data_IF_177166996135
#
_entry.id   IF_177166996135
#
_cell.length_a   1.000
_cell.length_b   1.000
_cell.length_c   1.000
_cell.angle_alpha   90.00
_cell.angle_beta   90.00
_cell.angle_gamma   90.00
#
_symmetry.space_group_name_H-M   'P 1'
#
loop_
_entity.id
_entity.type
_entity.pdbx_description
1 polymer ?
#
# COMPACT_ATOMS: atom_id res chain seq x y z
N UNK A 1 53.09 2.61 57.22
CA UNK A 1 52.78 3.37 56.30
C UNK A 1 53.95 2.94 55.35
N UNK A 2 54.42 2.66 54.49
CA UNK A 2 55.79 2.75 53.62
C UNK A 2 55.62 4.04 52.85
N UNK A 3 56.62 4.77 52.99
CA UNK A 3 56.30 6.34 52.47
C UNK A 3 57.35 6.11 50.93
N UNK A 4 57.05 6.19 49.87
CA UNK A 4 58.09 6.12 48.61
C UNK A 4 57.38 6.18 47.69
N UNK A 5 55.89 5.53 47.60
CA UNK A 5 55.67 4.39 45.96
C UNK A 5 54.49 4.98 45.59
N UNK A 6 55.07 5.85 44.51
CA UNK A 6 53.87 6.89 43.53
C UNK A 6 52.90 5.58 43.16
N UNK A 7 51.95 6.18 43.14
CA UNK A 7 50.69 5.59 42.53
C UNK A 7 51.01 5.04 41.13
N UNK A 8 50.73 3.83 40.58
CA UNK A 8 50.79 3.10 39.68
C UNK A 8 49.45 3.27 38.86
N UNK A 9 48.71 3.22 37.63
CA UNK A 9 47.94 2.98 37.84
C UNK A 9 48.10 2.79 35.91
N UNK A 10 46.61 2.05 35.41
CA UNK A 10 46.73 1.25 34.15
C UNK A 10 45.10 1.37 33.60
N UNK A 11 45.31 1.73 32.08
CA UNK A 11 44.08 1.98 32.16
C UNK A 11 43.70 1.40 30.38
N UNK A 12 42.44 0.35 30.14
CA UNK A 12 42.62 -0.21 29.19
C UNK A 12 40.91 0.50 28.52
N UNK A 13 41.22 0.44 26.98
CA UNK A 13 40.18 0.78 26.42
C UNK A 13 39.40 -0.37 25.90
N UNK A 14 38.17 -0.02 25.17
CA UNK A 14 37.25 -1.28 24.95
C UNK A 14 36.70 -0.34 23.81
N UNK A 15 36.73 -0.77 22.21
CA UNK A 15 36.04 -0.17 21.47
C UNK A 15 34.87 -0.90 21.30
N UNK A 16 33.46 -0.57 21.96
CA UNK A 16 32.43 -1.59 21.72
C UNK A 16 31.47 -1.08 20.05
N UNK A 17 30.93 -1.56 19.44
CA UNK A 17 30.52 -1.55 18.14
C UNK A 17 28.89 -1.56 18.24
N UNK A 18 27.72 -0.94 17.71
CA UNK A 18 26.51 -1.45 17.92
C UNK A 18 26.04 -1.78 16.36
N UNK A 19 26.05 -3.17 16.60
CA UNK A 19 25.61 -4.20 15.35
C UNK A 19 24.06 -4.38 15.78
N UNK A 20 22.79 -3.70 15.55
CA UNK A 20 21.58 -4.05 15.40
C UNK A 20 21.33 -5.20 14.89
N UNK A 21 20.18 -5.76 14.80
CA UNK A 21 19.48 -6.88 14.04
C UNK A 21 18.11 -6.82 13.96
N UNK A 22 17.57 -6.36 13.19
CA UNK A 22 16.34 -5.97 12.72
C UNK A 22 15.70 -6.87 11.98
N UNK A 23 14.39 -7.12 12.02
CA UNK A 23 13.22 -8.24 11.17
C UNK A 23 12.33 -6.98 10.77
N UNK A 24 11.80 -7.52 9.06
CA UNK A 24 10.45 -6.82 8.82
C UNK A 24 9.85 -7.51 8.07
N UNK A 25 8.55 -7.48 8.43
CA UNK A 25 7.33 -7.76 7.83
C UNK A 25 7.06 -7.40 6.90
N UNK A 26 5.70 -7.74 6.11
CA UNK A 26 5.04 -7.36 5.03
C UNK A 26 4.18 -7.85 4.72
N UNK A 27 2.29 -7.55 5.05
CA UNK A 27 1.96 -8.53 4.77
C UNK A 27 0.52 -7.59 4.12
N UNK A 28 -0.26 -7.65 3.41
CA UNK A 28 -1.50 -7.28 2.10
C UNK A 28 -2.47 -8.58 1.42
N UNK A 29 -3.21 -7.70 1.35
CA UNK A 29 -4.51 -8.76 0.63
C UNK A 29 -3.80 -9.78 -0.15
N UNK A 30 -4.28 -11.08 -0.59
CA UNK A 30 -3.35 -11.80 -1.51
C UNK A 30 -4.40 -11.60 -2.94
N UNK A 31 -5.85 -11.06 -2.73
CA UNK A 31 -6.63 -10.38 -4.23
C UNK A 31 -7.26 -9.97 -3.95
N UNK A 32 -7.52 -8.90 -5.09
CA UNK A 32 -8.55 -7.96 -4.70
C UNK A 32 -8.98 -7.39 -6.06
N UNK A 33 -10.46 -7.13 -6.10
CA UNK A 33 -10.95 -6.34 -7.95
C UNK A 33 -10.41 -4.85 -7.82
N UNK A 34 -9.71 -4.68 -9.25
CA UNK A 34 -9.68 -3.49 -9.36
C UNK A 34 -10.44 -1.99 -8.99
N UNK A 35 -10.57 -1.27 -8.31
CA UNK A 35 -10.94 -0.07 -7.83
C UNK A 35 -11.65 0.16 -6.27
N UNK A 36 -10.99 -1.42 -5.88
CA UNK A 36 -11.44 -1.45 -4.42
C UNK A 36 -10.45 -0.73 -3.43
N UNK A 37 -10.83 -0.59 -2.49
CA UNK A 37 -9.34 -0.15 -1.43
C UNK A 37 -8.45 -1.39 -0.92
N UNK A 38 -7.42 -0.87 -0.75
CA UNK A 38 -5.99 -1.90 -0.51
C UNK A 38 -5.67 -1.38 0.41
N UNK A 39 -5.09 -1.98 1.74
CA UNK A 39 -3.96 -1.78 2.76
C UNK A 39 -3.14 -2.98 3.08
N UNK A 40 -1.67 -2.23 3.12
CA UNK A 40 -0.95 -2.49 3.92
C UNK A 40 -0.15 -2.74 5.19
N UNK A 41 0.62 -3.60 5.82
CA UNK A 41 1.04 -3.40 6.85
C UNK A 41 2.38 -3.81 6.94
N UNK A 42 3.18 -3.15 7.85
CA UNK A 42 4.65 -3.27 7.65
C UNK A 42 4.97 -3.65 8.90
N UNK A 43 5.67 -4.61 9.76
CA UNK A 43 5.88 -4.60 11.37
C UNK A 43 7.76 -4.25 11.04
N UNK A 44 7.88 -3.83 11.97
CA UNK A 44 10.24 -3.51 11.51
C UNK A 44 10.47 -3.73 13.62
N UNK A 45 10.95 -4.69 13.63
CA UNK A 45 11.18 -5.48 15.11
C UNK A 45 12.86 -4.96 15.36
N UNK A 46 13.55 -5.01 16.35
CA UNK A 46 14.70 -5.28 16.60
C UNK A 46 14.87 -6.26 17.50
N UNK A 47 15.81 -7.57 17.43
CA UNK A 47 15.39 -8.70 17.50
C UNK A 47 16.66 -8.79 18.46
N UNK A 48 17.78 -7.69 18.39
CA UNK A 48 18.99 -7.80 19.11
C UNK A 48 19.01 -6.76 20.60
N UNK A 49 19.96 -6.74 21.31
CA UNK A 49 19.94 -5.79 22.40
C UNK A 49 20.87 -4.82 22.31
N UNK A 50 21.36 -4.41 20.85
CA UNK A 50 21.92 -3.48 20.67
C UNK A 50 20.79 -2.50 19.79
N UNK A 51 20.71 -1.55 20.43
CA UNK A 51 19.64 -0.35 19.72
C UNK A 51 19.82 0.12 18.12
N UNK A 52 19.15 0.17 17.59
CA UNK A 52 18.72 0.53 16.43
C UNK A 52 18.44 2.23 16.49
N UNK A 53 18.90 3.27 15.63
CA UNK A 53 19.11 4.51 15.73
C UNK A 53 19.02 5.09 14.46
N UNK A 54 17.87 5.94 14.58
CA UNK A 54 17.57 6.31 12.50
C UNK A 54 17.66 5.64 11.94
N UNK A 55 16.88 4.33 11.92
CA UNK A 55 16.81 3.41 10.80
C UNK A 55 15.58 4.27 10.22
N UNK A 56 16.21 4.15 8.56
CA UNK A 56 15.24 4.63 7.77
C UNK A 56 14.21 3.42 6.79
N UNK A 57 13.43 3.29 7.23
CA UNK A 57 12.15 2.26 6.29
C UNK A 57 11.82 2.93 5.05
N UNK A 58 11.74 2.58 4.04
CA UNK A 58 11.20 2.95 2.58
C UNK A 58 10.60 1.92 1.56
N UNK A 59 9.43 2.28 1.43
CA UNK A 59 8.90 1.47 0.11
C UNK A 59 8.34 2.12 -0.56
N UNK A 60 8.35 1.98 -2.21
CA UNK A 60 8.04 2.44 -3.20
C UNK A 60 6.61 1.94 -3.85
N UNK A 61 5.31 2.60 -3.13
CA UNK A 61 4.19 2.08 -3.62
C UNK A 61 4.15 1.94 -4.58
N UNK A 62 3.49 1.11 -5.42
CA UNK A 62 2.69 0.59 -6.79
C UNK A 62 2.17 1.90 -7.61
N UNK A 63 2.54 2.38 -8.72
CA UNK A 63 1.33 3.27 -8.93
C UNK A 63 -0.08 3.16 -9.44
N UNK A 64 -0.59 1.45 -9.54
CA UNK A 64 -1.19 0.91 -9.22
C UNK A 64 -2.49 1.14 -8.38
N UNK A 65 -1.84 1.71 -7.02
CA UNK A 65 -2.65 2.05 -5.75
C UNK A 65 -2.58 3.70 -6.05
N UNK A 66 -3.73 4.52 -5.97
CA UNK A 66 -3.92 5.97 -6.19
C UNK A 66 -4.35 6.18 -4.60
N UNK A 67 -4.16 7.71 -4.52
CA UNK A 67 -4.13 8.29 -3.31
C UNK A 67 -3.61 7.34 -2.05
N UNK A 68 -2.43 7.06 -2.11
CA UNK A 68 -1.62 6.07 -1.24
C UNK A 68 -1.26 7.14 0.25
N UNK A 69 -2.05 6.81 1.15
CA UNK A 69 -1.44 7.51 2.37
C UNK A 69 -1.14 6.58 3.55
N UNK A 70 -0.22 6.79 4.49
CA UNK A 70 0.44 6.21 5.52
C UNK A 70 0.39 6.70 7.19
N UNK A 71 0.10 5.86 8.16
CA UNK A 71 0.09 6.32 9.20
C UNK A 71 1.20 5.15 10.09
N UNK A 72 2.03 5.42 10.77
CA UNK A 72 2.56 4.61 11.97
C UNK A 72 1.88 4.68 13.24
N UNK A 73 2.51 3.40 14.09
CA UNK A 73 2.21 3.36 15.07
C UNK A 73 3.36 2.84 16.12
N UNK A 74 3.69 2.87 17.20
CA UNK A 74 4.96 2.03 18.10
C UNK A 74 4.78 1.48 19.27
N UNK A 75 5.29 0.56 19.65
CA UNK A 75 4.95 -0.61 20.53
C UNK A 75 6.80 -0.53 21.28
N UNK A 76 6.33 -0.31 22.80
CA UNK A 76 7.72 -0.33 23.52
C UNK A 76 8.45 0.87 23.52
N UNK A 77 9.21 0.92 23.92
CA UNK A 77 10.54 2.08 23.16
C UNK A 77 10.70 2.67 22.15
N UNK A 78 10.28 2.20 21.41
CA UNK A 78 10.27 2.39 19.58
C UNK A 78 10.21 3.72 19.59
N UNK A 79 10.26 4.43 18.31
CA UNK A 79 10.27 6.14 18.21
C UNK A 79 9.75 6.47 17.07
N UNK A 80 9.11 7.64 16.59
CA UNK A 80 9.29 7.64 14.87
C UNK A 80 9.71 8.96 14.94
N UNK A 81 10.91 9.57 14.61
CA UNK A 81 11.90 10.45 14.29
C UNK A 81 10.92 11.74 13.24
N UNK A 82 10.90 10.63 12.29
CA UNK A 82 10.63 11.40 10.87
C UNK A 82 9.18 10.63 10.08
N UNK A 83 8.60 11.34 9.21
CA UNK A 83 7.51 10.85 8.18
C UNK A 83 6.24 9.22 8.72
N UNK A 84 6.41 10.15 10.30
CA UNK A 84 5.07 9.03 11.48
C UNK A 84 3.73 9.15 10.15
N UNK A 85 3.19 10.08 9.39
CA UNK A 85 2.34 9.98 8.71
C UNK A 85 3.06 10.55 7.31
N UNK A 86 2.04 10.52 6.04
CA UNK A 86 1.97 10.77 4.79
C UNK A 86 1.27 10.41 3.33
N UNK A 87 1.64 10.99 2.64
CA UNK A 87 1.26 10.57 0.79
C UNK A 87 1.77 10.66 0.11
N UNK A 88 1.60 9.78 -0.93
CA UNK A 88 2.35 10.07 -2.23
C UNK A 88 2.76 8.40 -2.50
N UNK A 89 3.84 7.88 -3.40
CA UNK A 89 4.35 6.85 -3.68
C UNK A 89 5.66 6.52 -3.22
N UNK A 90 5.96 7.49 -2.33
CA UNK A 90 7.27 7.47 -2.01
C UNK A 90 7.90 7.45 -0.31
N UNK A 91 6.96 6.43 0.33
CA UNK A 91 6.86 6.14 1.58
C UNK A 91 8.69 6.32 2.31
N UNK A 92 8.64 7.00 3.01
CA UNK A 92 9.69 7.25 3.98
C UNK A 92 9.82 7.34 5.16
N UNK A 93 9.86 6.46 6.40
CA UNK A 93 10.08 6.94 8.16
C UNK A 93 11.26 6.95 8.49
N UNK A 94 11.57 7.83 9.34
CA UNK A 94 12.60 7.13 10.44
C UNK A 94 12.27 6.97 11.68
N UNK A 95 13.15 6.25 12.39
CA UNK A 95 12.90 6.12 13.67
C UNK A 95 13.77 5.26 14.61
N UNK A 96 13.31 4.91 15.73
CA UNK A 96 14.34 3.88 16.38
C UNK A 96 13.92 2.88 17.48
N UNK A 97 14.59 2.04 17.14
CA UNK A 97 14.14 0.81 18.22
C UNK A 97 15.02 0.17 19.03
N UNK A 98 14.88 0.08 20.00
CA UNK A 98 15.26 -0.36 21.61
C UNK A 98 15.90 -1.69 21.07
N UNK A 99 16.99 -2.41 21.88
CA UNK A 99 17.42 -3.67 22.19
C UNK A 99 16.32 -4.48 23.02
N UNK A 100 15.30 -4.04 22.61
CA UNK A 100 14.09 -4.88 23.21
C UNK A 100 13.24 -5.22 21.87
N UNK A 101 12.88 -7.12 22.23
CA UNK A 101 11.95 -7.64 21.55
C UNK A 101 10.56 -7.34 21.16
N UNK A 102 10.32 -6.77 22.11
CA UNK A 102 8.72 -5.60 22.23
C UNK A 102 8.62 -4.35 21.27
N UNK A 103 9.76 -4.14 21.48
CA UNK A 103 10.40 -2.65 20.53
C UNK A 103 9.63 -3.49 18.59
N UNK A 104 8.50 -1.79 18.23
CA UNK A 104 7.80 -2.39 16.87
C UNK A 104 7.65 -0.83 16.24
N UNK A 105 8.08 -0.69 15.29
CA UNK A 105 7.40 0.19 14.75
C UNK A 105 6.41 -0.11 13.57
N UNK A 106 5.35 -0.16 13.86
CA UNK A 106 3.96 -1.11 12.61
C UNK A 106 3.76 0.62 11.91
N UNK A 107 3.58 0.51 10.36
CA UNK A 107 2.99 1.21 9.75
C UNK A 107 2.05 0.62 8.97
N UNK A 108 1.35 1.31 8.28
CA UNK A 108 0.03 1.27 7.49
C UNK A 108 -0.14 2.20 6.79
N UNK A 109 -0.34 1.31 5.22
CA UNK A 109 -0.61 2.11 4.47
C UNK A 109 -1.78 1.43 3.79
N UNK A 110 -2.46 2.66 3.53
CA UNK A 110 -3.37 2.37 2.95
C UNK A 110 -3.76 3.51 1.60
N UNK A 111 -4.82 2.65 -0.06
CA UNK A 111 -5.26 2.98 -0.86
C UNK A 111 -6.36 2.85 -1.62
N UNK A 112 -6.38 3.01 -2.82
CA UNK A 112 -7.48 2.59 -3.79
C UNK A 112 -6.66 2.02 -4.69
N UNK A 113 -6.94 0.83 -5.11
CA UNK A 113 -6.28 0.29 -6.74
C UNK A 113 -7.07 0.91 -7.63
N UNK A 114 -6.16 1.17 -8.69
CA UNK A 114 -6.48 1.84 -10.35
C UNK A 114 -8.16 0.86 -10.80
N UNK A 115 -8.78 1.49 -11.14
CA UNK A 115 -10.20 0.60 -11.87
C UNK A 115 -10.02 -0.03 -12.54
N UNK A 116 -8.48 0.85 -13.67
CA UNK A 116 -8.14 0.01 -14.71
C UNK A 116 -7.46 -1.02 -14.95
N UNK A 117 -6.52 -1.34 -13.53
CA UNK A 117 -5.84 -2.29 -13.27
C UNK A 117 -6.05 -3.93 -13.60
N UNK A 118 -4.73 -4.00 -14.51
CA UNK A 118 -4.95 -5.10 -15.52
C UNK A 118 -3.89 -6.20 -15.00
N UNK A 119 -2.85 -5.43 -13.77
CA UNK A 119 -1.83 -6.59 -13.64
C UNK A 119 -2.02 -6.37 -12.13
N UNK A 120 -0.82 -7.84 -11.86
CA UNK A 120 -1.23 -8.09 -10.38
C UNK A 120 -0.10 -7.25 -9.80
N UNK A 121 -0.49 -6.50 -8.23
CA UNK A 121 0.54 -5.26 -7.53
C UNK A 121 1.53 -6.65 -6.74
N UNK A 122 2.89 -6.09 -7.03
CA UNK A 122 3.72 -6.28 -6.27
C UNK A 122 4.35 -5.40 -5.09
N UNK A 123 4.40 -5.41 -3.94
CA UNK A 123 4.71 -4.38 -3.12
C UNK A 123 6.01 -4.92 -2.17
N UNK A 124 6.94 -4.78 -2.04
CA UNK A 124 8.05 -4.76 -1.40
C UNK A 124 8.63 -3.21 -0.27
N UNK A 125 8.77 -3.50 1.05
CA UNK A 125 9.72 -2.65 1.76
C UNK A 125 10.98 -2.91 2.35
N UNK A 126 11.91 -1.91 2.48
CA UNK A 126 13.56 -1.89 2.85
C UNK A 126 13.04 -1.49 4.28
N UNK A 127 13.60 -2.05 5.02
CA UNK A 127 14.69 -1.22 6.36
C UNK A 127 15.98 -0.89 6.48
N UNK A 128 16.33 0.00 6.42
CA UNK A 128 18.33 0.03 6.39
C UNK A 128 18.52 0.73 7.62
N UNK A 129 19.05 0.26 8.65
CA UNK A 129 19.79 0.35 9.24
C UNK A 129 21.17 1.58 9.55
N UNK A 130 21.26 2.74 10.20
CA UNK A 130 22.19 3.84 10.55
C UNK A 130 23.77 3.17 10.70
N UNK A 131 23.71 2.14 11.21
CA UNK A 131 25.00 1.84 12.15
C UNK A 131 25.83 0.99 11.39
N UNK A 132 26.92 1.41 11.40
CA UNK A 132 28.03 1.30 10.58
C UNK A 132 28.20 -0.35 10.82
N UNK A 133 28.83 -1.42 9.59
CA UNK A 133 28.67 -2.28 9.54
C UNK A 133 27.29 -3.03 9.50
N UNK A 134 25.77 -2.72 9.62
CA UNK A 134 24.72 -3.17 9.22
C UNK A 134 24.15 -3.36 7.94
N UNK A 135 23.42 -4.04 7.55
CA UNK A 135 22.84 -4.60 5.84
C UNK A 135 21.60 -3.93 6.02
N UNK A 136 20.78 -3.62 4.82
CA UNK A 136 19.06 -3.43 4.99
C UNK A 136 18.60 -4.79 5.03
N UNK A 137 17.36 -4.70 5.16
CA UNK A 137 16.66 -5.80 5.52
C UNK A 137 15.25 -5.73 4.62
N UNK A 138 14.54 -6.00 3.43
CA UNK A 138 13.81 -6.38 2.38
C UNK A 138 12.17 -7.06 2.99
N UNK A 139 11.47 -6.80 3.08
CA UNK A 139 10.29 -7.59 3.10
C UNK A 139 8.82 -7.84 2.17
N UNK A 140 9.16 -9.02 1.02
CA UNK A 140 8.15 -8.63 0.25
C UNK A 140 9.60 -9.39 -1.18
N UNK A 141 8.65 -9.92 -2.32
CA UNK A 141 7.42 -9.02 -2.20
C UNK A 141 6.35 -9.16 -1.90
N UNK A 142 4.96 -8.91 -1.66
CA UNK A 142 3.53 -9.21 -1.42
C UNK A 142 3.09 -8.89 -2.55
N UNK A 143 2.67 -10.29 -3.38
CA UNK A 143 1.79 -10.10 -4.56
C UNK A 143 0.19 -10.18 -4.18
N UNK A 144 -0.53 -9.23 -4.95
CA UNK A 144 -1.92 -9.43 -4.87
C UNK A 144 -2.37 -9.24 -6.41
N UNK A 145 -2.99 -10.29 -6.34
CA UNK A 145 -3.70 -10.55 -7.75
C UNK A 145 -5.13 -9.85 -7.89
N UNK A 146 -4.98 -9.33 -9.13
CA UNK A 146 -6.06 -8.38 -9.52
C UNK A 146 -6.91 -9.00 -10.08
N UNK A 147 -8.64 -8.99 -9.95
CA UNK A 147 -9.30 -9.67 -10.72
C UNK A 147 -10.45 -8.24 -10.91
N UNK A 148 -11.06 -8.18 -12.22
CA UNK A 148 -11.96 -7.15 -12.97
C UNK A 148 -13.25 -7.64 -12.53
N UNK A 149 -14.13 -7.25 -11.75
CA UNK A 149 -15.47 -7.14 -11.84
C UNK A 149 -16.06 -6.02 -11.82
N UNK A 150 -16.35 -5.78 -12.97
CA UNK A 150 -17.52 -4.52 -13.46
C UNK A 150 -19.03 -5.30 -13.21
N UNK A 151 -19.64 -4.18 -12.95
CA UNK A 151 -21.25 -4.61 -12.71
C UNK A 151 -21.91 -3.58 -13.97
N UNK A 152 -22.52 -4.09 -14.87
CA UNK A 152 -23.45 -2.84 -15.75
C UNK A 152 -24.69 -3.03 -15.44
N UNK A 153 -25.69 -2.45 -15.24
CA UNK A 153 -26.98 -2.51 -15.57
C UNK A 153 -27.57 -1.55 -16.92
N UNK A 154 -28.32 -2.08 -17.74
CA UNK A 154 -29.16 -1.60 -18.59
C UNK A 154 -30.21 -1.27 -18.23
N UNK A 155 -30.85 0.29 -18.42
CA UNK A 155 -32.21 0.82 -18.65
C UNK A 155 -32.55 1.41 -20.08
N UNK A 156 -33.63 0.60 -20.68
CA UNK A 156 -34.31 1.07 -21.49
C UNK A 156 -35.58 1.36 -21.20
N UNK A 157 -35.64 2.70 -21.68
CA UNK A 157 -36.87 4.07 -21.50
C UNK A 157 -37.36 4.53 -23.21
N UNK A 158 -38.93 4.30 -22.78
CA UNK A 158 -39.31 4.91 -24.25
C UNK A 158 -41.26 5.63 -23.83
N UNK A 159 -41.76 5.45 -24.92
CA UNK A 159 -43.00 6.27 -24.66
C UNK A 159 -43.97 4.57 -24.61
N UNK A 160 -44.81 4.50 -23.75
CA UNK A 160 -45.56 3.28 -23.41
C UNK A 160 -46.34 3.01 -24.69
N UNK A 161 -47.11 4.25 -25.28
CA UNK A 161 -48.01 4.12 -26.43
C UNK A 161 -47.49 5.02 -27.27
N UNK A 162 -47.40 4.69 -28.70
CA UNK A 162 -47.48 5.51 -29.86
C UNK A 162 -48.22 4.96 -30.87
N UNK A 163 -48.68 6.35 -31.67
CA UNK A 163 -49.45 5.96 -32.64
C UNK A 163 -48.58 5.49 -34.14
N UNK A 164 -49.55 4.79 -34.87
CA UNK A 164 -48.43 4.77 -36.30
C UNK A 164 -48.21 5.73 -37.19
N UNK A 165 -47.11 5.76 -37.43
CA UNK A 165 -46.57 6.89 -37.87
C UNK A 165 -46.08 8.31 -37.10
N UNK A 166 -46.02 7.74 -36.17
CA UNK A 166 -45.17 9.00 -34.84
C UNK A 166 -43.69 8.46 -34.48
N UNK A 167 -43.34 9.58 -34.65
CA UNK A 167 -41.28 9.40 -34.51
C UNK A 167 -41.46 8.52 -32.54
N UNK A 168 -41.24 7.46 -32.26
CA UNK A 168 -40.61 6.86 -30.90
C UNK A 168 -39.34 7.63 -30.74
N UNK A 169 -38.62 7.78 -29.72
CA UNK A 169 -37.37 7.64 -28.93
C UNK A 169 -37.33 7.22 -27.81
N UNK A 170 -36.06 5.95 -27.97
CA UNK A 170 -35.61 5.59 -26.84
C UNK A 170 -34.61 5.85 -26.33
N UNK A 171 -34.34 5.65 -24.97
CA UNK A 171 -33.54 6.06 -24.33
C UNK A 171 -32.82 4.56 -23.60
N UNK A 172 -31.60 4.39 -24.22
CA UNK A 172 -30.70 3.30 -23.11
C UNK A 172 -29.40 4.04 -22.51
N UNK A 173 -30.02 3.91 -21.24
CA UNK A 173 -28.85 4.20 -19.94
C UNK A 173 -27.89 2.90 -19.73
N UNK A 174 -26.96 3.03 -19.57
CA UNK A 174 -26.01 1.94 -19.12
C UNK A 174 -24.91 2.56 -17.67
N UNK A 175 -24.69 2.02 -17.09
CA UNK A 175 -24.07 2.55 -15.52
C UNK A 175 -23.26 1.04 -15.07
N UNK A 176 -21.84 1.28 -15.41
CA UNK A 176 -21.18 0.66 -14.16
C UNK A 176 -21.17 0.73 -12.61
N UNK A 177 -21.57 0.16 -12.15
CA UNK A 177 -21.94 -0.23 -10.60
C UNK A 177 -20.99 -1.20 -9.79
N UNK A 178 -20.11 -1.47 -10.89
CA UNK A 178 -19.12 -1.93 -9.96
C UNK A 178 -17.83 -1.17 -9.48
N UNK A 179 -16.98 -1.96 -9.27
CA UNK A 179 -15.63 -1.18 -8.62
C UNK A 179 -14.62 -1.21 -9.76
N UNK A 180 -14.20 -2.39 -10.66
CA UNK A 180 -13.79 -2.17 -11.79
C UNK A 180 -13.94 -1.57 -12.77
N UNK A 181 -13.47 -1.28 -14.20
CA UNK A 181 -13.48 -0.54 -15.29
C UNK A 181 -14.43 -1.60 -16.44
N UNK A 182 -15.96 -1.53 -16.50
CA UNK A 182 -15.92 -1.98 -17.88
C UNK A 182 -15.51 -1.34 -19.42
N UNK A 183 -14.27 -2.46 -19.38
CA UNK A 183 -14.05 -1.91 -20.66
C UNK A 183 -14.65 -2.75 -21.64
N UNK A 184 -14.49 -2.61 -23.17
CA UNK A 184 -14.58 -2.98 -24.46
C UNK A 184 -16.51 -3.65 -24.06
N UNK A 185 -17.47 -2.78 -24.10
CA UNK A 185 -18.78 -2.75 -23.74
C UNK A 185 -19.55 -3.00 -25.31
N UNK A 186 -19.89 -4.02 -24.92
CA UNK A 186 -21.27 -3.86 -26.26
C UNK A 186 -22.29 -4.20 -26.13
N UNK A 187 -23.22 -3.11 -26.28
CA UNK A 187 -24.76 -2.97 -26.19
C UNK A 187 -25.24 -3.29 -26.89
N UNK A 188 -26.48 -4.58 -27.40
CA UNK A 188 -27.29 -4.67 -28.26
C UNK A 188 -28.14 -4.47 -28.16
N UNK A 189 -29.53 -3.51 -29.09
CA UNK A 189 -30.89 -3.77 -28.98
C UNK A 189 -31.60 -4.11 -30.16
N UNK A 190 -32.47 -4.89 -30.01
CA UNK A 190 -33.10 -5.45 -31.06
C UNK A 190 -34.45 -5.14 -31.23
N UNK A 191 -34.48 -4.21 -32.18
CA UNK A 191 -35.13 -3.12 -32.94
C UNK A 191 -36.09 -3.96 -33.52
N UNK A 192 -37.59 -3.28 -32.72
CA UNK A 192 -38.83 -4.61 -34.05
C UNK A 192 -39.05 -3.98 -34.99
N UNK A 193 -39.76 -4.87 -36.26
CA UNK A 193 -39.33 -4.52 -37.82
C UNK A 193 -39.99 -3.66 -38.12
N UNK A 194 -41.34 -2.88 -37.03
CA UNK A 194 -42.66 -1.95 -37.33
C UNK A 194 -42.11 -0.45 -37.11
N UNK A 195 -40.71 -0.48 -36.77
CA UNK A 195 -39.15 0.56 -36.45
C UNK A 195 -39.00 0.83 -37.46
N UNK A 196 -39.63 1.82 -38.24
CA UNK A 196 -38.83 2.31 -39.72
C UNK A 196 -37.92 3.55 -39.64
N UNK A 197 -36.82 3.49 -40.16
CA UNK A 197 -36.10 4.82 -40.06
C UNK A 197 -35.04 5.25 -38.60
N UNK A 198 -34.57 3.95 -37.88
CA UNK A 198 -33.90 3.75 -37.07
C UNK A 198 -32.71 4.47 -36.91
N UNK A 199 -32.83 5.67 -35.96
CA UNK A 199 -31.06 6.04 -35.99
C UNK A 199 -30.54 6.13 -34.73
N UNK A 200 -29.55 6.18 -34.11
CA UNK A 200 -28.92 6.30 -32.83
C UNK A 200 -27.77 7.42 -32.86
N UNK A 201 -27.47 8.05 -31.81
CA UNK A 201 -26.40 9.38 -31.48
C UNK A 201 -26.48 9.15 -29.99
#
# INVERSE_FOLDING_TARGET
AEAGTSPVSATATTNVTRIPVLTIQKNGPATLSAGQAITYTISVKNISQANAIASVITDAIPASILNPTWVTSTTGTATVTAGATGTGSALSVTGNLGGNPADEILITISGTVNPAATADISNSTTVTPAEPGTTPKTAGPVITTITKTPSVSLTKTGPANANAGETVTYLIDAVNNGPSNATALVITDVVPAELTGVTWA
#
